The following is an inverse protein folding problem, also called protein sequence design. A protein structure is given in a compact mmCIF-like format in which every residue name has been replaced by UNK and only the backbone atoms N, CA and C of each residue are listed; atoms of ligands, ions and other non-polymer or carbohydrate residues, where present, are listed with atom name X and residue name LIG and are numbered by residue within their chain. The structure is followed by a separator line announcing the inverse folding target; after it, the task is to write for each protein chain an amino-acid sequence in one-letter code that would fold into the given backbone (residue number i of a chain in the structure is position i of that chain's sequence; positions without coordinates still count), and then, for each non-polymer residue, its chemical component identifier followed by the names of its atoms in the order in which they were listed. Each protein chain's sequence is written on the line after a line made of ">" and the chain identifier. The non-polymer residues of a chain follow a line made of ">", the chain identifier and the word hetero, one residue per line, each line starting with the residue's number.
data_IF_925573761192
#
_entry.id   IF_925573761192
#
_cell.length_a   1.000
_cell.length_b   1.000
_cell.length_c   1.000
_cell.angle_alpha   90.00
_cell.angle_beta   90.00
_cell.angle_gamma   90.00
#
_symmetry.space_group_name_H-M   'P 1'
#
loop_
_entity.id
_entity.type
_entity.pdbx_description
1 polymer ?
#
# COMPACT_ATOMS: atom_id res chain seq x y z
N UNK A 1 4.86 -2.65 -70.50
CA UNK A 1 3.49 -2.66 -69.25
C UNK A 1 3.85 -1.06 -68.63
N UNK A 2 2.83 0.39 -68.47
CA UNK A 2 2.84 1.02 -67.93
C UNK A 2 3.63 1.55 -66.41
N UNK A 3 4.00 2.44 -66.29
CA UNK A 3 4.44 2.39 -64.75
C UNK A 3 3.25 2.67 -63.96
N UNK A 4 3.11 2.09 -62.56
CA UNK A 4 1.89 2.43 -61.46
C UNK A 4 1.83 3.59 -61.58
N UNK A 5 0.97 4.44 -61.36
CA UNK A 5 0.40 5.93 -60.88
C UNK A 5 1.33 6.57 -59.27
N UNK A 6 1.96 7.29 -59.83
CA UNK A 6 2.28 8.05 -58.10
C UNK A 6 1.39 7.76 -56.76
N UNK A 7 1.61 7.33 -55.60
CA UNK A 7 0.81 7.51 -54.24
C UNK A 7 -0.30 8.98 -54.15
N UNK A 8 -1.12 9.13 -53.86
CA UNK A 8 -1.86 10.04 -53.47
C UNK A 8 -1.35 11.40 -52.06
N UNK A 9 -1.30 12.52 -52.50
CA UNK A 9 -0.58 13.28 -51.64
C UNK A 9 -0.90 12.79 -50.06
N UNK A 10 -0.11 13.21 -48.34
CA UNK A 10 -0.57 12.73 -47.22
C UNK A 10 -1.40 14.33 -47.40
N UNK A 11 -2.62 14.01 -46.61
CA UNK A 11 -4.15 14.85 -45.24
C UNK A 11 -3.26 15.25 -44.93
N UNK A 12 -3.94 17.35 -45.26
CA UNK A 12 -3.36 18.45 -44.29
C UNK A 12 -3.68 18.23 -42.74
N UNK A 13 -2.55 18.37 -42.38
CA UNK A 13 -2.36 18.60 -41.01
C UNK A 13 -4.04 19.30 -40.30
N UNK A 14 -4.45 18.88 -39.03
CA UNK A 14 -5.61 18.94 -38.28
C UNK A 14 -5.19 21.00 -38.17
N UNK A 15 -6.22 21.29 -37.73
CA UNK A 15 -5.81 23.05 -37.41
C UNK A 15 -5.63 23.02 -35.53
N UNK A 16 -4.91 23.98 -35.51
CA UNK A 16 -4.64 24.18 -33.89
C UNK A 16 -5.74 24.10 -33.05
N UNK A 17 -5.74 23.95 -31.69
CA UNK A 17 -6.74 24.02 -30.66
C UNK A 17 -6.83 25.62 -30.34
N UNK A 18 -8.57 26.05 -29.92
CA UNK A 18 -8.59 27.19 -29.60
C UNK A 18 -8.19 27.92 -27.98
N UNK A 19 -8.27 29.04 -28.37
CA UNK A 19 -7.09 29.66 -27.30
C UNK A 19 -8.07 29.41 -26.38
N UNK A 20 -7.05 29.56 -24.82
CA UNK A 20 -8.20 29.13 -23.40
C UNK A 20 -8.76 30.10 -23.14
N UNK A 21 -10.01 30.47 -22.75
CA UNK A 21 -10.94 31.38 -22.13
C UNK A 21 -10.17 32.54 -21.26
N UNK A 22 -10.27 33.83 -21.76
CA UNK A 22 -10.08 34.65 -21.15
C UNK A 22 -10.15 35.10 -19.07
N UNK A 23 -9.49 35.20 -18.34
CA UNK A 23 -9.72 35.23 -17.04
C UNK A 23 -11.17 36.05 -16.72
N UNK A 24 -11.69 36.04 -15.46
CA UNK A 24 -12.60 36.59 -14.95
C UNK A 24 -12.12 37.89 -14.17
N UNK A 25 -13.14 39.29 -14.41
CA UNK A 25 -12.90 40.19 -13.87
C UNK A 25 -12.58 40.46 -12.64
N UNK A 26 -11.95 41.01 -12.06
CA UNK A 26 -11.90 41.19 -10.62
C UNK A 26 -12.97 41.90 -9.74
N UNK A 27 -12.99 41.09 -8.70
CA UNK A 27 -14.38 42.16 -7.97
C UNK A 27 -14.22 43.83 -7.80
N UNK A 28 -16.08 44.13 -7.56
CA UNK A 28 -15.51 45.61 -7.48
C UNK A 28 -14.95 45.98 -5.70
N UNK A 29 -14.39 47.15 -5.86
CA UNK A 29 -13.84 47.59 -4.70
C UNK A 29 -14.34 48.25 -3.94
N UNK A 30 -15.17 48.35 -2.59
CA UNK A 30 -16.19 48.80 -2.34
C UNK A 30 -15.67 50.32 -1.25
N UNK A 31 -16.17 51.11 -1.85
CA UNK A 31 -15.90 52.41 -1.37
C UNK A 31 -16.67 52.88 -0.23
N UNK A 32 -16.29 53.01 1.00
CA UNK A 32 -17.44 53.66 1.70
C UNK A 32 -16.71 54.66 2.40
N UNK A 33 -17.09 56.28 2.39
CA UNK A 33 -16.77 57.43 2.87
C UNK A 33 -16.88 57.48 3.90
N UNK A 34 -16.21 58.17 5.05
CA UNK A 34 -16.42 58.76 6.59
C UNK A 34 -17.62 59.54 6.87
N UNK A 35 -17.97 59.41 7.99
CA UNK A 35 -18.88 60.16 8.68
C UNK A 35 -18.67 60.13 9.68
N UNK A 36 -18.55 61.66 10.46
CA UNK A 36 -18.02 62.08 11.60
C UNK A 36 -18.81 61.15 13.26
N UNK A 37 -18.43 61.30 13.87
CA UNK A 37 -18.91 60.42 15.62
C UNK A 37 -19.70 61.31 16.12
N UNK A 38 -21.45 60.40 16.06
CA UNK A 38 -22.48 61.09 17.74
C UNK A 38 -21.01 60.34 18.84
N UNK A 39 -21.64 60.92 19.74
CA UNK A 39 -21.17 60.56 21.07
C UNK A 39 -22.26 59.70 21.56
N UNK A 40 -21.79 58.11 21.95
CA UNK A 40 -22.74 57.29 22.62
C UNK A 40 -22.05 56.78 24.02
N UNK A 41 -22.51 56.42 25.15
CA UNK A 41 -21.67 56.28 26.54
C UNK A 41 -21.14 55.21 26.21
N UNK A 42 -19.83 55.23 26.56
CA UNK A 42 -19.17 53.74 27.00
C UNK A 42 -19.71 53.07 28.06
N UNK A 43 -20.81 51.87 27.31
CA UNK A 43 -20.91 50.57 28.30
C UNK A 43 -20.16 49.49 28.02
N UNK A 44 -19.07 48.79 28.60
CA UNK A 44 -18.37 47.97 28.37
C UNK A 44 -18.87 46.61 27.76
N UNK A 45 -19.44 46.88 26.88
CA UNK A 45 -19.78 45.21 26.29
C UNK A 45 -18.33 44.71 25.96
N UNK A 46 -18.21 43.61 26.92
CA UNK A 46 -17.15 42.74 26.33
C UNK A 46 -17.44 41.82 25.17
N UNK A 47 -17.13 42.48 24.11
CA UNK A 47 -17.57 41.57 22.93
C UNK A 47 -16.24 41.14 23.00
N UNK A 48 -16.47 39.48 23.00
CA UNK A 48 -14.73 39.30 22.62
C UNK A 48 -14.67 39.19 21.26
N UNK A 49 -13.55 39.74 20.92
CA UNK A 49 -12.63 39.97 19.66
C UNK A 49 -12.60 38.69 19.04
N UNK A 50 -13.43 38.21 18.11
CA UNK A 50 -12.66 37.29 16.62
C UNK A 50 -11.80 37.64 16.26
N UNK A 51 -10.84 36.57 16.52
CA UNK A 51 -9.45 36.70 15.70
C UNK A 51 -9.91 36.09 14.60
N UNK A 52 -10.22 36.79 13.64
CA UNK A 52 -9.89 36.94 12.37
C UNK A 52 -8.48 36.98 12.37
N UNK A 53 -7.96 35.96 12.45
CA UNK A 53 -6.49 35.81 11.44
C UNK A 53 -5.31 35.77 12.43
N UNK A 54 -4.45 34.80 12.47
CA UNK A 54 -3.08 34.44 13.15
C UNK A 54 -3.54 33.62 14.63
N UNK A 55 -2.65 32.54 14.52
CA UNK A 55 -3.24 31.29 15.93
C UNK A 55 -3.42 30.77 15.48
N UNK A 56 -3.48 29.59 15.04
CA UNK A 56 -2.92 27.98 14.50
C UNK A 56 -1.54 27.90 14.92
N UNK A 57 -1.02 28.30 15.51
CA UNK A 57 0.77 27.66 16.31
C UNK A 57 0.30 25.81 15.57
N UNK A 58 0.27 25.46 14.95
CA UNK A 58 0.06 24.43 14.90
C UNK A 58 0.63 23.57 16.02
N UNK A 59 0.18 22.51 16.80
CA UNK A 59 1.05 21.68 17.28
C UNK A 59 2.45 21.05 17.03
N UNK A 60 3.71 20.86 17.68
CA UNK A 60 4.48 20.33 16.84
C UNK A 60 4.44 19.07 16.43
N UNK A 61 3.28 17.93 17.20
CA UNK A 61 2.49 16.93 16.59
C UNK A 61 1.88 17.17 15.35
N UNK A 62 1.25 18.40 15.28
CA UNK A 62 0.61 18.35 13.93
C UNK A 62 1.67 18.95 12.97
N UNK A 63 2.79 19.24 13.02
CA UNK A 63 3.34 19.91 12.05
C UNK A 63 4.39 18.38 11.78
N UNK A 64 4.43 17.43 12.42
CA UNK A 64 5.15 16.27 12.58
C UNK A 64 4.23 15.35 11.46
N UNK A 65 2.86 15.44 11.54
CA UNK A 65 2.13 14.91 10.78
C UNK A 65 1.70 15.68 9.19
N UNK A 66 1.65 16.88 9.51
CA UNK A 66 1.88 16.88 8.04
C UNK A 66 3.01 16.87 7.38
N UNK A 67 4.11 17.48 8.05
CA UNK A 67 5.43 16.51 7.34
C UNK A 67 5.14 15.15 6.78
N UNK A 68 4.46 14.24 7.38
CA UNK A 68 4.56 12.88 7.30
C UNK A 68 3.69 12.92 6.10
N UNK A 69 2.68 13.45 6.03
CA UNK A 69 1.58 13.63 4.92
C UNK A 69 1.94 13.88 3.62
N UNK A 70 2.85 15.20 3.72
CA UNK A 70 3.62 15.81 2.60
C UNK A 70 4.75 14.59 1.85
N UNK A 71 5.26 13.98 2.96
CA UNK A 71 6.11 13.04 2.33
C UNK A 71 5.25 11.70 1.69
N UNK A 72 4.15 11.45 2.09
CA UNK A 72 3.32 10.19 1.51
C UNK A 72 2.69 10.87 -0.41
N UNK A 73 2.31 12.26 0.45
CA UNK A 73 1.97 12.72 -0.86
C UNK A 73 2.66 12.51 -2.23
N UNK A 74 4.30 13.04 -1.98
CA UNK A 74 4.96 13.26 -2.82
C UNK A 74 6.33 12.37 -3.24
N UNK A 75 5.92 11.52 -2.41
CA UNK A 75 6.84 9.99 -2.49
C UNK A 75 6.95 9.54 -3.81
N UNK A 76 6.24 8.89 -4.67
CA UNK A 76 5.86 9.01 -5.75
C UNK A 76 6.59 9.68 -6.68
N UNK A 77 6.46 10.59 -6.76
CA UNK A 77 7.12 11.68 -7.72
C UNK A 77 8.09 12.14 -7.74
N UNK A 78 8.78 12.04 -5.98
CA UNK A 78 9.84 12.83 -5.82
C UNK A 78 11.49 11.44 -6.32
N UNK A 79 10.34 9.79 -6.54
CA UNK A 79 11.65 8.70 -6.97
C UNK A 79 11.01 8.71 -8.38
N UNK A 80 9.52 9.11 -8.72
CA UNK A 80 10.07 8.88 -10.19
C UNK A 80 10.67 9.91 -10.86
N UNK A 81 10.94 11.09 -10.65
CA UNK A 81 11.97 12.53 -11.12
C UNK A 81 12.82 11.78 -10.70
N UNK A 82 13.81 11.43 -10.09
CA UNK A 82 14.88 10.92 -9.43
C UNK A 82 15.43 9.88 -10.74
N UNK A 83 14.41 8.57 -10.92
CA UNK A 83 14.62 7.75 -11.84
C UNK A 83 14.31 8.13 -13.21
N UNK A 84 13.96 9.46 -13.83
CA UNK A 84 13.71 10.19 -15.00
C UNK A 84 13.09 9.16 -15.62
N UNK A 85 11.86 9.15 -14.85
CA UNK A 85 10.83 8.63 -15.69
C UNK A 85 9.61 9.73 -15.78
N UNK A 86 9.03 10.00 -16.86
CA UNK A 86 8.69 10.76 -17.70
C UNK A 86 6.92 10.58 -17.60
N UNK A 87 6.25 11.78 -17.61
CA UNK A 87 4.83 11.74 -17.29
C UNK A 87 4.04 11.10 -18.22
N UNK A 88 4.75 11.05 -19.40
CA UNK A 88 3.86 10.36 -20.48
C UNK A 88 4.20 8.93 -20.47
N UNK A 89 5.73 8.18 -20.12
CA UNK A 89 6.04 6.83 -19.68
C UNK A 89 4.89 6.70 -18.45
N UNK A 90 4.42 7.38 -17.36
CA UNK A 90 3.41 6.82 -16.17
C UNK A 90 2.56 7.23 -16.70
N UNK A 91 1.67 7.84 -18.11
CA UNK A 91 0.11 8.09 -18.45
C UNK A 91 0.20 6.68 -19.38
N UNK A 92 1.24 6.86 -20.17
CA UNK A 92 1.02 4.92 -21.01
C UNK A 92 1.06 3.98 -20.20
N UNK A 93 1.40 3.90 -18.84
CA UNK A 93 1.46 2.90 -18.26
C UNK A 93 0.03 2.86 -17.60
N UNK A 94 -0.23 3.32 -17.25
CA UNK A 94 -1.90 3.50 -16.99
C UNK A 94 -2.95 3.54 -17.97
N UNK A 95 -2.27 3.95 -19.35
CA UNK A 95 -3.25 3.47 -20.31
C UNK A 95 -2.72 2.07 -20.78
N UNK A 96 -1.84 1.43 -20.65
CA UNK A 96 -1.82 -0.19 -20.57
C UNK A 96 -2.65 -0.80 -20.07
N UNK A 97 -2.65 -0.73 -18.51
CA UNK A 97 -3.26 -0.89 -17.21
C UNK A 97 -4.77 -0.87 -17.28
N UNK A 98 -5.37 0.11 -17.99
CA UNK A 98 -6.80 0.07 -17.90
C UNK A 98 -7.35 -1.01 -19.31
N UNK A 99 -6.54 -0.99 -20.33
CA UNK A 99 -6.84 -1.84 -21.30
C UNK A 99 -6.98 -3.30 -21.18
N UNK A 100 -5.64 -3.67 -20.39
CA UNK A 100 -4.92 -4.96 -19.60
C UNK A 100 -5.04 -4.78 -18.60
N UNK A 101 -5.23 -4.70 -17.63
CA UNK A 101 -5.96 -4.59 -16.75
C UNK A 101 -5.21 -5.69 -15.96
N UNK A 102 -4.16 -5.68 -15.57
CA UNK A 102 -3.77 -6.37 -13.83
C UNK A 102 -2.90 -7.75 -14.64
N UNK A 103 -2.65 -7.42 -15.46
CA UNK A 103 -1.29 -8.97 -15.81
C UNK A 103 -0.14 -8.64 -14.80
N UNK A 104 -0.32 -8.46 -13.90
CA UNK A 104 0.68 -8.95 -12.17
C UNK A 104 -0.04 -10.05 -12.41
N UNK A 105 0.60 -11.37 -13.01
CA UNK A 105 0.67 -13.02 -12.79
C UNK A 105 0.57 -13.59 -11.06
N UNK A 106 -0.38 -13.20 -10.35
CA UNK A 106 -0.34 -13.56 -9.26
C UNK A 106 0.42 -15.16 -9.56
N UNK A 107 1.20 -14.76 -8.76
CA UNK A 107 2.62 -16.12 -8.41
C UNK A 107 1.81 -17.17 -8.35
N UNK A 108 1.88 -18.02 -8.78
CA UNK A 108 1.16 -19.05 -9.03
C UNK A 108 1.08 -19.92 -7.87
N UNK A 109 1.98 -19.79 -6.98
CA UNK A 109 1.02 -20.21 -5.70
C UNK A 109 0.18 -19.62 -4.63
N UNK A 110 0.03 -18.46 -5.37
CA UNK A 110 -1.50 -17.66 -4.48
C UNK A 110 -2.26 -18.27 -5.21
N UNK A 111 -2.73 -18.45 -6.44
CA UNK A 111 -3.66 -19.14 -6.87
C UNK A 111 -3.87 -20.94 -6.75
N UNK A 112 -3.10 -21.65 -6.31
CA UNK A 112 -3.45 -22.90 -5.77
C UNK A 112 -4.17 -22.83 -4.35
N UNK A 113 -3.34 -21.42 -3.47
CA UNK A 113 -3.34 -21.44 -2.35
C UNK A 113 -5.27 -20.96 -2.09
N UNK A 114 -5.87 -19.68 -2.89
CA UNK A 114 -7.62 -19.72 -3.34
C UNK A 114 -8.21 -20.46 -3.71
N UNK A 115 -7.76 -21.39 -4.76
CA UNK A 115 -8.82 -22.87 -5.38
C UNK A 115 -8.49 -23.77 -3.70
N UNK A 116 -7.48 -23.54 -3.49
CA UNK A 116 -7.82 -25.02 -2.30
C UNK A 116 -8.81 -24.31 -1.01
N UNK A 117 -9.81 -23.14 -0.78
CA UNK A 117 -9.92 -22.39 -0.03
C UNK A 117 -11.34 -22.20 -0.16
N UNK A 118 -11.99 -22.64 -1.39
CA UNK A 118 -13.08 -22.48 -1.75
C UNK A 118 -14.13 -23.42 -0.69
N UNK A 119 -14.86 -22.95 -0.01
CA UNK A 119 -15.55 -23.54 1.04
C UNK A 119 -16.64 -22.90 0.36
N UNK A 120 -17.32 -24.05 -0.26
CA UNK A 120 -19.32 -24.33 -0.73
C UNK A 120 -20.06 -23.75 0.13
N UNK A 121 -20.33 -22.48 0.55
CA UNK A 121 -21.54 -22.24 1.35
C UNK A 121 -22.88 -22.91 0.62
N UNK A 122 -23.14 -24.22 1.64
CA UNK A 122 -24.93 -24.85 0.94
C UNK A 122 -25.72 -23.56 1.78
N UNK A 123 -26.15 -23.01 0.53
CA UNK A 123 -27.83 -22.58 0.76
C UNK A 123 -28.91 -23.63 0.50
N UNK A 124 -29.44 -24.00 1.17
CA UNK A 124 -30.74 -24.93 0.60
C UNK A 124 -31.73 -23.92 0.96
N UNK A 125 -32.51 -23.69 -0.67
CA UNK A 125 -34.15 -22.75 -0.03
C UNK A 125 -35.00 -24.22 0.48
N UNK A 126 -35.97 -23.63 1.21
CA UNK A 126 -37.22 -24.84 1.52
C UNK A 126 -37.97 -24.72 0.99
N UNK A 127 -37.91 -24.91 -0.49
CA UNK A 127 -39.23 -25.31 -1.64
C UNK A 127 -38.38 -26.01 -2.61
N UNK A 128 -37.48 -26.51 -2.54
CA UNK A 128 -36.70 -27.75 -3.88
C UNK A 128 -37.05 -29.27 -3.19
N UNK A 129 -37.83 -30.10 -3.47
CA UNK A 129 -38.03 -31.50 -3.21
C UNK A 129 -36.66 -32.11 -4.24
N UNK A 130 -36.35 -32.41 -3.53
CA UNK A 130 -34.90 -33.08 -4.67
C UNK A 130 -34.96 -34.48 -4.29
N UNK A 131 -35.60 -35.02 -5.29
CA UNK A 131 -35.21 -36.83 -5.36
C UNK A 131 -33.89 -37.05 -5.02
N UNK A 132 -34.17 -38.34 -4.31
CA UNK A 132 -32.31 -39.24 -4.44
C UNK A 132 -31.68 -39.16 -6.05
N UNK A 133 -30.60 -38.73 -5.83
CA UNK A 133 -29.79 -38.99 -6.52
C UNK A 133 -28.57 -38.86 -6.22
N UNK A 134 -28.07 -39.29 -5.08
CA UNK A 134 -26.71 -39.67 -4.75
C UNK A 134 -26.98 -41.01 -5.31
N UNK A 135 -25.28 -41.94 -6.76
CA UNK A 135 -24.99 -42.24 -7.00
C UNK A 135 -24.56 -42.13 -8.38
N UNK A 136 -23.30 -41.98 -8.69
CA UNK A 136 -22.59 -42.36 -10.02
C UNK A 136 -21.56 -41.52 -10.11
N UNK A 137 -20.55 -41.57 -8.75
CA UNK A 137 -19.24 -41.61 -9.23
C UNK A 137 -18.53 -42.81 -10.38
N UNK A 138 -17.81 -42.20 -11.33
CA UNK A 138 -16.87 -42.84 -12.18
C UNK A 138 -17.44 -42.79 -13.51
N UNK A 139 -16.08 -42.30 -14.77
CA UNK A 139 -15.44 -42.76 -15.97
C UNK A 139 -17.01 -41.31 -16.78
N UNK A 140 -15.92 -40.54 -17.17
CA UNK A 140 -15.06 -40.66 -17.78
C UNK A 140 -13.71 -39.30 -18.09
N UNK A 141 -12.73 -39.59 -18.32
CA UNK A 141 -11.96 -39.02 -19.15
C UNK A 141 -12.36 -39.07 -20.83
N UNK A 142 -12.17 -38.17 -21.15
CA UNK A 142 -12.51 -37.76 -22.52
C UNK A 142 -11.91 -36.08 -22.65
N UNK A 143 -10.78 -35.91 -23.84
CA UNK A 143 -10.17 -34.50 -24.42
C UNK A 143 -11.38 -33.68 -24.34
N UNK A 144 -11.40 -32.49 -23.91
CA UNK A 144 -11.38 -31.51 -24.17
C UNK A 144 -10.27 -31.09 -24.62
N UNK A 145 -9.53 -30.92 -25.93
CA UNK A 145 -9.01 -30.59 -26.57
C UNK A 145 -8.96 -29.48 -26.67
N UNK A 146 -8.56 -27.98 -25.61
CA UNK A 146 -8.67 -26.91 -25.62
C UNK A 146 -8.36 -26.67 -26.75
N UNK A 147 -8.11 -25.63 -27.56
CA UNK A 147 -7.72 -24.87 -28.88
C UNK A 147 -6.57 -23.63 -28.15
N UNK A 148 -5.54 -24.49 -27.62
CA UNK A 148 -4.10 -23.55 -27.82
C UNK A 148 -3.92 -22.70 -28.87
N UNK A 149 -5.00 -22.09 -29.39
CA UNK A 149 -4.08 -20.93 -30.52
C UNK A 149 -3.44 -20.19 -29.60
N UNK A 150 -1.97 -20.82 -29.77
CA UNK A 150 -1.00 -19.89 -29.28
C UNK A 150 -0.28 -18.44 -30.36
N UNK A 151 -1.34 -17.87 -30.40
CA UNK A 151 -0.92 -16.35 -31.38
C UNK A 151 -0.23 -16.15 -30.25
N UNK A 152 1.46 -16.61 -30.32
CA UNK A 152 2.72 -15.84 -30.21
C UNK A 152 2.65 -14.75 -31.35
N UNK A 153 2.19 -13.84 -30.64
CA UNK A 153 2.12 -12.21 -32.16
C UNK A 153 1.88 -11.50 -30.74
N UNK A 154 2.44 -10.82 -29.99
CA UNK A 154 3.83 -9.27 -30.81
C UNK A 154 4.54 -9.59 -29.51
N UNK A 155 5.55 -8.80 -30.06
CA UNK A 155 6.81 -8.20 -29.20
C UNK A 155 6.88 -7.84 -27.63
N UNK A 156 6.89 -8.50 -26.57
CA UNK A 156 6.77 -8.30 -25.11
C UNK A 156 7.88 -7.30 -25.48
N UNK A 157 8.05 -6.20 -25.33
CA UNK A 157 8.37 -5.02 -24.91
C UNK A 157 7.78 -5.52 -22.88
N UNK A 158 8.83 -5.75 -22.28
CA UNK A 158 8.34 -6.28 -20.89
C UNK A 158 8.60 -4.45 -20.37
N UNK A 159 7.51 -4.13 -20.28
CA UNK A 159 7.40 -2.39 -19.96
C UNK A 159 7.60 -2.75 -18.68
N UNK A 160 8.73 -2.06 -18.63
CA UNK A 160 9.29 -2.23 -16.89
C UNK A 160 8.15 -1.56 -16.05
N UNK A 161 8.33 -2.48 -14.60
CA UNK A 161 7.38 -1.72 -13.77
C UNK A 161 7.57 -0.29 -13.18
N UNK A 162 7.21 0.21 -13.51
CA UNK A 162 7.29 2.26 -12.80
C UNK A 162 7.42 2.02 -11.72
N UNK A 163 7.19 1.02 -10.77
CA UNK A 163 6.93 0.99 -9.40
C UNK A 163 8.54 1.08 -8.64
N UNK A 164 9.47 1.38 -9.53
CA UNK A 164 10.64 1.25 -9.06
C UNK A 164 10.68 2.04 -7.47
N UNK A 165 10.90 1.62 -6.60
CA UNK A 165 11.49 1.61 -5.18
C UNK A 165 12.83 2.28 -5.02
N UNK A 166 13.37 3.56 -4.51
CA UNK A 166 14.82 3.39 -4.58
C UNK A 166 15.30 3.03 -3.67
N UNK A 167 16.01 2.50 -3.48
CA UNK A 167 16.96 1.77 -2.52
C UNK A 167 17.67 2.43 -1.77
N UNK A 168 17.42 2.99 -0.64
CA UNK A 168 18.72 3.83 0.27
C UNK A 168 20.05 3.63 0.39
N UNK A 169 20.48 2.03 0.62
CA UNK A 169 21.67 1.52 0.53
C UNK A 169 22.26 1.30 -0.56
N UNK A 170 21.75 1.52 -1.64
CA UNK A 170 22.51 1.64 -2.89
C UNK A 170 22.99 2.99 -3.31
N UNK A 171 22.42 4.27 -2.65
CA UNK A 171 22.88 5.29 -3.40
C UNK A 171 24.21 5.96 -2.54
N UNK A 172 24.87 6.94 -3.55
CA UNK A 172 25.74 7.48 -2.82
C UNK A 172 25.48 8.92 -2.61
N UNK A 173 26.35 9.48 -1.59
CA UNK A 173 26.55 10.69 -0.81
C UNK A 173 25.81 11.65 -1.82
N UNK A 174 26.09 12.07 -3.00
CA UNK A 174 25.99 12.84 -3.89
C UNK A 174 24.35 12.91 -4.27
N UNK A 175 24.38 11.29 -4.72
CA UNK A 175 22.54 10.90 -4.90
C UNK A 175 21.72 11.19 -3.86
N UNK A 176 22.24 10.91 -2.59
CA UNK A 176 21.68 11.11 -1.26
C UNK A 176 21.12 12.75 -1.20
N UNK A 177 22.52 13.67 -1.56
CA UNK A 177 21.79 14.94 -1.78
C UNK A 177 20.96 15.63 -2.62
N UNK A 178 20.88 15.06 -3.96
CA UNK A 178 20.62 15.44 -5.27
C UNK A 178 19.23 15.00 -4.47
N UNK A 179 18.68 14.10 -4.11
CA UNK A 179 17.41 13.27 -3.91
C UNK A 179 16.78 14.17 -3.00
N UNK A 180 17.32 14.73 -1.99
CA UNK A 180 16.81 15.34 -0.81
C UNK A 180 16.41 16.96 -1.76
N UNK A 181 17.35 17.34 -2.25
CA UNK A 181 17.30 19.03 -2.82
C UNK A 181 16.09 18.56 -3.94
N UNK A 182 15.58 17.36 -4.46
CA UNK A 182 14.64 17.30 -5.53
C UNK A 182 13.56 17.28 -4.51
N UNK A 183 13.33 16.81 -3.77
CA UNK A 183 12.43 16.61 -2.64
C UNK A 183 11.93 18.25 -2.41
N UNK A 184 13.01 18.96 -2.30
CA UNK A 184 12.53 20.50 -1.96
C UNK A 184 11.54 21.07 -2.37
N UNK A 185 11.48 20.79 -3.64
CA UNK A 185 10.76 21.22 -5.32
C UNK A 185 9.28 21.39 -4.78
N UNK A 186 9.00 19.94 -4.29
CA UNK A 186 7.79 19.64 -3.94
C UNK A 186 6.80 19.99 -2.09
N UNK A 187 8.13 20.95 -1.71
CA UNK A 187 7.65 21.46 -0.27
C UNK A 187 8.05 20.51 0.73
N UNK A 188 9.05 19.60 0.69
CA UNK A 188 9.43 18.93 1.75
C UNK A 188 11.10 19.10 2.18
N UNK A 189 11.28 19.36 3.61
CA UNK A 189 12.09 19.73 4.44
C UNK A 189 13.53 19.11 3.78
N UNK A 190 14.36 20.05 4.01
CA UNK A 190 15.93 19.60 3.36
C UNK A 190 16.69 18.45 4.74
N UNK A 191 16.80 17.42 3.55
CA UNK A 191 17.53 16.32 4.33
C UNK A 191 16.35 15.36 4.75
N UNK A 192 14.92 15.60 4.43
CA UNK A 192 13.86 14.96 5.03
C UNK A 192 13.55 14.04 4.20
N UNK A 193 13.54 13.78 2.84
CA UNK A 193 12.83 12.30 2.50
C UNK A 193 13.88 11.05 2.36
N UNK A 194 15.02 11.36 2.24
CA UNK A 194 16.04 10.10 2.65
C UNK A 194 16.01 9.23 4.02
N UNK A 195 15.62 10.65 5.12
CA UNK A 195 15.51 9.75 6.25
C UNK A 195 14.35 9.21 6.46
N UNK A 196 13.22 9.94 5.70
CA UNK A 196 11.84 9.41 5.50
C UNK A 196 11.84 7.62 4.77
N UNK A 197 12.61 7.53 4.03
CA UNK A 197 12.89 6.55 2.97
C UNK A 197 13.65 5.24 3.60
N UNK A 198 14.38 5.87 5.13
CA UNK A 198 15.02 4.74 5.52
C UNK A 198 14.15 4.75 6.84
N UNK A 199 13.22 5.48 7.35
CA UNK A 199 12.31 4.94 8.01
C UNK A 199 11.16 3.70 7.48
N UNK A 200 10.90 4.20 6.21
CA UNK A 200 9.89 3.20 5.41
C UNK A 200 10.52 1.85 5.16
N UNK A 201 12.08 1.85 4.83
CA UNK A 201 12.65 0.18 4.93
C UNK A 201 12.66 -0.26 6.20
N UNK A 202 13.01 0.60 7.10
CA UNK A 202 13.06 -0.06 8.66
C UNK A 202 11.58 -0.69 9.20
N UNK A 203 10.59 0.23 9.12
CA UNK A 203 9.03 -0.09 9.27
C UNK A 203 8.66 -1.73 7.87
N UNK A 204 9.04 -1.43 7.21
CA UNK A 204 8.97 -2.70 6.35
C UNK A 204 10.01 -4.07 6.43
N UNK A 205 11.04 -3.86 7.46
CA UNK A 205 11.40 -4.71 7.46
C UNK A 205 10.83 -5.59 8.87
N UNK A 206 10.26 -4.45 10.02
CA UNK A 206 9.70 -4.73 10.84
C UNK A 206 8.28 -5.44 11.01
N UNK A 207 7.48 -5.26 10.03
CA UNK A 207 6.34 -5.82 9.72
C UNK A 207 7.08 -6.90 9.02
N UNK A 208 7.94 -7.21 8.58
CA UNK A 208 8.55 -8.80 7.65
C UNK A 208 8.60 -9.55 9.02
N UNK A 209 9.74 -8.93 9.31
CA UNK A 209 9.99 -9.66 11.46
C UNK A 209 8.70 -9.73 12.06
N UNK A 210 8.04 -9.17 11.87
CA UNK A 210 6.60 -9.54 12.89
C UNK A 210 6.15 -10.41 12.37
N UNK A 211 6.04 -10.72 11.09
CA UNK A 211 4.98 -11.55 9.70
C UNK A 211 5.49 -13.09 10.23
N UNK A 212 6.97 -12.81 9.96
CA UNK A 212 7.55 -14.30 10.46
C UNK A 212 7.27 -15.02 11.35
N UNK A 213 7.41 -14.17 13.02
CA UNK A 213 7.52 -14.53 14.34
C UNK A 213 5.63 -15.15 14.37
N UNK A 214 4.77 -14.51 13.38
CA UNK A 214 3.41 -14.39 13.81
C UNK A 214 3.10 -15.96 13.22
N UNK A 215 3.84 -16.31 12.23
CA UNK A 215 4.25 -17.49 11.02
C UNK A 215 4.83 -18.05 11.97
N UNK A 216 5.62 -17.90 12.67
CA UNK A 216 6.47 -19.22 13.12
C UNK A 216 5.84 -19.53 14.32
N UNK A 217 4.99 -18.79 14.34
CA UNK A 217 4.13 -19.29 16.35
C UNK A 217 2.53 -20.10 15.60
N UNK A 218 2.36 -19.85 14.61
CA UNK A 218 0.96 -19.83 13.75
C UNK A 218 1.04 -21.44 13.79
N UNK A 219 2.43 -21.68 12.73
CA UNK A 219 2.63 -22.54 12.20
C UNK A 219 2.73 -23.84 13.29
N UNK A 220 3.03 -23.16 14.82
CA UNK A 220 3.17 -24.51 16.26
C UNK A 220 1.87 -24.11 16.88
N UNK A 221 0.77 -23.58 16.36
CA UNK A 221 -1.09 -23.54 16.97
C UNK A 221 -1.26 -24.38 16.12
N UNK A 222 -2.36 -25.64 17.16
CA UNK A 222 -3.41 -26.59 16.34
C UNK A 222 -2.87 -27.60 16.94
N UNK A 223 -3.36 -28.88 16.10
CA UNK A 223 -3.57 -30.24 16.50
C UNK A 223 -2.29 -30.88 16.66
N UNK A 224 -0.97 -30.16 16.85
CA UNK A 224 0.07 -30.61 16.72
C UNK A 224 0.61 -32.10 17.85
N UNK A 225 1.43 -33.28 16.69
CA UNK A 225 2.22 -34.42 17.15
C UNK A 225 2.61 -33.91 18.73
N UNK A 226 2.49 -35.27 19.11
CA UNK A 226 2.47 -35.17 21.24
C UNK A 226 4.92 -34.74 21.09
N UNK A 227 4.94 -35.05 20.14
CA UNK A 227 7.38 -35.01 19.88
C UNK A 227 6.91 -33.38 19.90
N UNK A 228 5.75 -32.58 19.00
CA UNK A 228 6.14 -31.12 19.02
C UNK A 228 5.79 -30.40 20.29
N UNK A 229 5.04 -31.11 20.70
CA UNK A 229 4.30 -30.60 22.46
C UNK A 229 5.46 -30.64 22.84
N UNK A 230 5.96 -31.29 23.37
CA UNK A 230 7.08 -31.75 24.16
C UNK A 230 8.57 -30.53 23.91
N UNK A 231 8.57 -30.50 22.44
CA UNK A 231 9.94 -29.79 21.65
C UNK A 231 9.58 -27.84 22.25
N UNK A 232 8.12 -27.87 22.14
CA UNK A 232 7.80 -26.70 22.52
C UNK A 232 7.72 -26.58 24.60
N UNK A 233 7.06 -27.12 25.21
CA UNK A 233 7.78 -27.35 26.23
C UNK A 233 9.16 -27.09 26.87
N UNK A 234 10.34 -27.67 26.20
CA UNK A 234 11.55 -27.98 26.14
C UNK A 234 11.91 -26.61 25.75
N UNK A 235 11.47 -26.20 24.66
CA UNK A 235 12.14 -24.82 24.03
C UNK A 235 11.50 -23.49 25.45
N UNK A 236 10.47 -23.70 25.59
CA UNK A 236 9.83 -22.61 26.91
C UNK A 236 10.67 -22.59 27.89
N UNK A 237 11.01 -24.10 28.65
CA UNK A 237 11.77 -24.41 29.97
C UNK A 237 13.54 -24.18 29.46
N UNK A 238 13.88 -23.75 28.62
CA UNK A 238 15.10 -23.92 27.65
C UNK A 238 15.25 -22.64 28.52
N UNK A 239 16.51 -21.86 29.41
CA UNK A 239 17.00 -20.78 29.97
C UNK A 239 16.40 -20.65 31.40
N UNK A 240 15.60 -21.06 31.47
CA UNK A 240 14.53 -20.90 32.71
C UNK A 240 15.00 -22.31 33.94
N UNK A 241 15.66 -21.20 35.51
CA UNK A 241 16.05 -22.54 36.70
C UNK A 241 14.71 -22.67 36.72
N UNK A 242 13.64 -23.89 36.26
CA UNK A 242 12.18 -23.97 37.29
C UNK A 242 13.06 -24.60 38.40
N UNK A 243 12.40 -24.47 39.63
CA UNK A 243 12.61 -24.91 41.24
C UNK A 243 12.35 -26.42 40.82
N UNK A 244 12.36 -27.46 41.29
CA UNK A 244 11.72 -28.75 41.59
C UNK A 244 10.79 -28.83 41.72
N UNK A 245 9.52 -29.88 41.24
CA UNK A 245 8.38 -29.87 41.34
C UNK A 245 8.03 -29.67 43.00
N UNK A 246 6.47 -29.34 43.17
CA UNK A 246 6.93 -29.57 44.95
C UNK A 246 7.14 -30.86 45.44
N UNK A 247 6.31 -32.12 44.79
CA UNK A 247 6.38 -32.96 45.53
C UNK A 247 8.15 -33.61 45.66
N UNK A 248 8.97 -32.46 45.38
CA UNK A 248 10.19 -32.98 45.15
C UNK A 248 10.70 -32.38 46.36
N UNK A 249 10.58 -31.33 46.55
CA UNK A 249 10.64 -30.68 47.72
C UNK A 249 10.77 -31.19 49.44
N UNK A 250 11.41 -31.69 49.87
CA UNK A 250 11.74 -32.03 51.39
C UNK A 250 10.98 -31.66 52.19
N UNK A 251 10.24 -30.32 52.33
CA UNK A 251 9.96 -29.59 53.09
C UNK A 251 8.69 -29.16 52.47
N UNK A 252 8.05 -30.63 51.49
CA UNK A 252 6.59 -29.51 51.04
C UNK A 252 5.50 -30.40 52.30
N UNK A 253 4.64 -29.87 52.82
CA UNK A 253 3.98 -30.25 53.57
C UNK A 253 2.97 -31.79 53.60
N UNK A 254 3.07 -32.22 52.68
CA UNK A 254 2.82 -33.47 52.50
C UNK A 254 3.98 -35.13 52.17
N UNK A 255 5.40 -34.64 52.39
CA UNK A 255 6.15 -34.96 52.69
C UNK A 255 6.39 -35.68 54.24
N UNK A 256 6.54 -36.78 54.35
CA UNK A 256 6.34 -37.65 55.96
C UNK A 256 7.63 -38.20 55.85
N UNK A 257 8.64 -37.64 56.57
CA UNK A 257 10.07 -38.96 56.88
C UNK A 257 10.19 -40.05 56.67
N UNK A 258 10.12 -40.67 56.05
CA UNK A 258 10.22 -42.31 56.36
C UNK A 258 11.11 -42.86 57.94
N UNK A 259 9.78 -43.13 58.95
CA UNK A 259 10.61 -44.06 59.54
C UNK A 259 11.66 -45.25 59.08
N UNK A 260 12.73 -45.23 59.71
CA UNK A 260 13.26 -46.52 60.12
C UNK A 260 13.25 -47.25 61.29
#
# INVERSE_FOLDING_TARGET
>A
PPPPPPPPPPPPPPPPPPPPPPPPPPPPKSTLAPQNPRLIPKIPILIPKSPHNSLFSSSPEQESDERKCNYERYRGLVQNDFAGISEEQCLYQIYIDELYGGLQKPNEDEKKKLAEKKASIGYTYEDSTVEELENSLEKRAGDEEDSEEDSNTDEDEVIPDIDVEVDVDELNQEQVADLNKQATTYGMAEGDFVRMLRKDKEEAEAIKNAKALEEEKAMYSGRRSRRQRREFREKRLKGRKISPPSYARRDSPTYDPYKR
#
